data_IF_002584222436
#
_entry.id   IF_002584222436
#
_cell.length_a   1.000
_cell.length_b   1.000
_cell.length_c   1.000
_cell.angle_alpha   90.00
_cell.angle_beta   90.00
_cell.angle_gamma   90.00
#
_symmetry.space_group_name_H-M   'P 1'
#
loop_
_entity.id
_entity.type
_entity.pdbx_description
1 polymer ?
#
# COMPACT_ATOMS: atom_id res chain seq x y z
N UNK A 1 5.05 15.77 -18.19
CA UNK A 1 5.20 16.26 -17.23
C UNK A 1 6.41 17.02 -16.73
N UNK A 2 7.27 17.79 -16.50
CA UNK A 2 8.98 18.03 -17.14
C UNK A 2 9.59 17.31 -16.14
N UNK A 3 10.55 16.81 -16.60
CA UNK A 3 11.86 16.59 -15.92
C UNK A 3 12.99 17.57 -15.89
N UNK A 4 12.94 18.28 -14.31
CA UNK A 4 13.30 19.22 -14.04
C UNK A 4 14.28 19.36 -12.82
N UNK A 5 14.40 17.95 -12.45
CA UNK A 5 15.32 17.59 -11.22
C UNK A 5 16.64 17.35 -11.04
N UNK A 6 17.11 17.07 -11.73
CA UNK A 6 18.85 16.76 -12.05
C UNK A 6 19.97 17.49 -12.80
N UNK A 7 19.22 18.23 -13.68
CA UNK A 7 20.41 19.39 -14.20
C UNK A 7 20.95 20.59 -13.15
N UNK A 8 20.41 20.26 -11.73
CA UNK A 8 20.22 21.72 -11.14
C UNK A 8 21.43 21.59 -9.96
N UNK A 9 20.98 20.20 -9.59
CA UNK A 9 21.90 19.71 -7.99
C UNK A 9 23.13 19.20 -8.60
N UNK A 10 23.44 18.83 -9.68
CA UNK A 10 25.30 18.86 -10.46
C UNK A 10 26.13 19.88 -10.84
N UNK A 11 24.69 20.66 -11.59
CA UNK A 11 25.64 22.65 -11.48
C UNK A 11 25.76 23.07 -10.48
N UNK A 12 24.75 22.76 -9.22
CA UNK A 12 25.28 23.68 -7.57
C UNK A 12 26.61 22.90 -7.14
N UNK A 13 26.98 21.76 -7.48
CA UNK A 13 28.13 21.21 -7.14
C UNK A 13 29.27 21.60 -7.91
N UNK A 14 29.85 21.96 -9.27
CA UNK A 14 30.63 22.11 -10.32
C UNK A 14 31.17 23.63 -9.59
N UNK A 15 30.30 24.53 -9.25
CA UNK A 15 30.54 26.26 -9.17
C UNK A 15 31.49 26.23 -7.63
N UNK A 16 32.14 25.45 -6.86
CA UNK A 16 32.93 25.20 -6.16
C UNK A 16 34.32 24.93 -6.65
N UNK A 17 34.85 26.06 -7.59
CA UNK A 17 36.46 25.87 -7.90
C UNK A 17 37.08 27.04 -7.02
N UNK A 18 36.61 26.70 -5.58
CA UNK A 18 37.82 28.07 -4.93
C UNK A 18 38.66 27.14 -4.42
N UNK A 19 39.77 27.17 -4.27
CA UNK A 19 41.15 26.43 -3.63
C UNK A 19 40.81 26.45 -1.81
N UNK A 20 39.96 25.31 -1.45
CA UNK A 20 39.70 25.11 -0.26
C UNK A 20 41.43 25.19 0.96
N UNK A 21 41.34 26.01 2.02
CA UNK A 21 42.44 25.81 2.88
C UNK A 21 42.48 24.66 3.64
N UNK A 22 42.87 23.02 2.99
CA UNK A 22 42.77 22.11 3.37
C UNK A 22 44.09 22.08 4.15
N UNK A 23 44.83 22.39 5.10
CA UNK A 23 45.69 22.27 5.98
C UNK A 23 45.69 23.29 7.23
N UNK A 24 45.19 24.26 7.48
CA UNK A 24 44.44 24.85 8.80
C UNK A 24 43.60 23.99 9.56
N UNK A 25 44.93 23.16 10.66
CA UNK A 25 44.08 22.17 11.74
C UNK A 25 43.59 23.41 12.43
N UNK A 26 42.64 23.29 13.05
CA UNK A 26 41.50 23.62 13.81
C UNK A 26 42.71 24.64 15.29
N UNK A 27 43.13 26.01 15.35
CA UNK A 27 43.93 26.16 16.32
C UNK A 27 43.57 26.40 17.63
N UNK A 28 42.15 25.20 18.24
CA UNK A 28 41.69 25.06 19.12
C UNK A 28 42.47 23.82 19.72
N UNK A 29 43.33 23.41 19.18
CA UNK A 29 44.11 21.89 19.68
C UNK A 29 45.35 22.35 20.82
N UNK A 30 44.90 23.48 21.49
CA UNK A 30 46.12 24.46 22.37
C UNK A 30 45.26 24.93 24.13
N UNK A 31 43.69 25.01 23.46
CA UNK A 31 43.02 25.27 24.56
C UNK A 31 41.36 24.23 25.23
N UNK A 32 41.87 23.68 26.36
CA UNK A 32 40.51 22.84 26.50
C UNK A 32 38.92 23.02 25.75
N UNK A 33 38.93 22.06 24.73
CA UNK A 33 37.80 22.60 24.12
C UNK A 33 36.79 22.63 25.46
N UNK A 34 35.78 23.30 24.90
CA UNK A 34 34.51 23.13 26.00
C UNK A 34 33.92 22.36 25.80
N UNK A 35 33.18 21.30 26.30
CA UNK A 35 32.29 20.31 26.16
C UNK A 35 31.68 20.85 25.16
N UNK A 36 30.47 21.89 25.27
CA UNK A 36 29.22 22.08 24.52
C UNK A 36 30.00 22.27 22.68
N UNK A 37 31.62 22.50 22.57
CA UNK A 37 31.94 22.46 21.04
C UNK A 37 31.64 21.33 20.16
N UNK A 38 32.04 20.46 21.50
CA UNK A 38 32.30 18.63 20.84
C UNK A 38 30.96 18.38 20.98
N UNK A 39 30.51 18.82 21.71
CA UNK A 39 28.39 18.60 21.70
C UNK A 39 27.86 18.93 20.32
N UNK A 40 28.05 19.78 19.98
CA UNK A 40 27.52 20.55 18.77
C UNK A 40 27.86 19.89 17.72
N UNK A 41 29.07 19.51 17.90
CA UNK A 41 30.12 19.09 16.19
C UNK A 41 29.84 17.79 16.03
N UNK A 42 29.06 16.47 17.29
CA UNK A 42 28.66 15.72 17.47
C UNK A 42 26.96 15.86 17.04
N UNK A 43 26.31 16.45 17.40
CA UNK A 43 24.81 16.99 17.15
C UNK A 43 24.55 17.65 15.53
N UNK A 44 25.25 17.87 15.20
CA UNK A 44 25.66 18.41 13.31
C UNK A 44 25.69 17.31 12.55
N UNK A 45 26.64 16.39 12.77
CA UNK A 45 27.19 15.25 12.55
C UNK A 45 25.66 14.03 12.33
N UNK A 46 24.95 13.87 13.75
CA UNK A 46 23.92 13.38 13.48
C UNK A 46 22.71 13.64 12.65
N UNK A 47 22.25 15.26 12.84
CA UNK A 47 21.72 16.12 12.00
C UNK A 47 21.63 15.58 10.19
N UNK A 48 22.81 15.37 9.90
CA UNK A 48 23.16 15.17 8.75
C UNK A 48 22.97 13.55 8.39
N UNK A 49 23.48 12.72 9.20
CA UNK A 49 23.13 11.39 8.71
C UNK A 49 21.34 10.96 9.17
N UNK A 50 21.21 11.23 9.86
CA UNK A 50 19.19 11.03 9.61
C UNK A 50 18.71 13.09 9.44
N UNK A 51 18.46 13.41 8.41
CA UNK A 51 17.83 14.76 8.80
C UNK A 51 16.65 14.55 9.46
N UNK A 52 16.66 15.63 10.24
CA UNK A 52 14.72 16.03 11.19
C UNK A 52 13.52 15.71 10.19
N UNK A 53 13.39 15.89 9.26
CA UNK A 53 12.36 16.13 8.08
C UNK A 53 12.23 14.91 7.96
N UNK A 54 12.58 13.78 7.94
CA UNK A 54 12.32 12.50 7.29
C UNK A 54 11.61 11.19 8.29
N UNK A 55 11.77 11.55 9.52
CA UNK A 55 10.42 10.61 10.51
C UNK A 55 9.34 11.82 10.04
N UNK A 56 9.20 12.90 10.26
CA UNK A 56 7.90 13.35 9.90
C UNK A 56 7.67 13.19 8.31
N UNK A 57 8.14 13.19 7.39
CA UNK A 57 7.53 12.87 5.77
C UNK A 57 7.29 11.26 6.01
N UNK A 58 8.06 10.47 6.47
CA UNK A 58 6.93 9.53 6.62
C UNK A 58 5.83 9.06 7.22
N UNK A 59 5.46 9.99 8.70
CA UNK A 59 4.56 10.10 9.33
C UNK A 59 2.99 10.40 8.34
N UNK A 60 3.48 11.83 7.97
CA UNK A 60 2.65 12.35 6.71
C UNK A 60 2.34 11.47 5.70
N UNK A 61 3.18 10.68 4.98
CA UNK A 61 2.84 9.50 4.43
C UNK A 61 2.09 8.44 4.34
N UNK A 62 2.17 7.94 5.97
CA UNK A 62 1.43 6.88 6.31
C UNK A 62 0.14 7.47 6.50
N UNK A 63 -0.39 8.37 7.18
CA UNK A 63 -1.38 8.95 7.50
C UNK A 63 -2.62 9.34 5.99
N UNK A 64 -1.72 10.16 4.99
CA UNK A 64 -2.38 9.90 3.97
C UNK A 64 -2.68 9.00 3.13
N UNK A 65 -1.93 7.64 3.26
CA UNK A 65 -1.87 6.39 2.81
C UNK A 65 -3.42 5.99 3.32
N UNK A 66 -3.46 6.10 4.56
CA UNK A 66 -4.48 5.72 5.68
C UNK A 66 -6.26 6.37 4.50
N UNK A 67 -5.94 7.66 4.82
CA UNK A 67 -7.38 8.63 4.03
C UNK A 67 -7.65 8.35 2.96
N UNK A 68 -6.65 8.16 1.93
CA UNK A 68 -6.84 7.33 1.05
C UNK A 68 -7.72 6.46 0.42
N UNK A 69 -7.09 5.08 1.75
CA UNK A 69 -7.97 4.04 1.75
C UNK A 69 -9.35 3.92 2.33
N UNK A 70 -9.26 4.52 3.34
CA UNK A 70 -10.45 5.06 3.61
C UNK A 70 -11.70 5.75 3.02
N UNK A 71 -11.13 6.41 2.02
CA UNK A 71 -12.32 6.77 1.13
C UNK A 71 -12.23 5.33 -0.43
N UNK A 72 -11.68 4.44 0.04
CA UNK A 72 -12.33 3.60 -0.89
C UNK A 72 -12.97 2.40 0.14
N UNK A 73 -13.36 2.96 1.35
CA UNK A 73 -14.21 1.67 2.45
C UNK A 73 -13.23 0.82 3.11
N UNK A 74 -12.21 1.15 2.89
CA UNK A 74 -11.22 0.00 3.57
C UNK A 74 -10.28 0.71 4.80
N UNK A 75 -10.36 -0.23 5.70
CA UNK A 75 -10.18 0.47 7.14
C UNK A 75 -9.09 -0.60 7.87
N UNK A 76 -7.96 0.69 8.04
CA UNK A 76 -6.68 0.07 8.62
C UNK A 76 -6.85 0.20 10.38
N UNK A 77 -6.75 -0.81 11.02
CA UNK A 77 -5.99 -0.48 12.10
C UNK A 77 -4.75 -0.37 12.29
N UNK A 78 -3.79 -1.02 12.00
CA UNK A 78 -2.18 -0.85 11.74
C UNK A 78 -1.73 0.11 10.27
N UNK A 79 -1.48 1.30 10.21
CA UNK A 79 -0.78 1.97 9.46
C UNK A 79 0.56 1.59 9.33
N UNK A 80 1.30 0.65 9.59
CA UNK A 80 2.44 -0.02 9.76
C UNK A 80 2.05 -1.27 8.21
N UNK A 81 0.94 -1.96 8.35
CA UNK A 81 0.48 -2.77 7.38
C UNK A 81 0.51 -2.53 6.12
N UNK A 82 0.31 -1.03 5.66
CA UNK A 82 -0.14 -0.61 4.58
C UNK A 82 1.51 -0.47 3.80
N UNK A 83 2.65 -0.30 4.77
CA UNK A 83 3.69 -0.50 4.30
C UNK A 83 4.11 -1.74 3.99
N UNK A 84 3.80 -2.49 4.74
CA UNK A 84 4.00 -3.75 4.28
C UNK A 84 3.72 -4.81 3.08
N UNK A 85 2.50 -4.03 2.81
CA UNK A 85 0.96 -4.35 1.76
C UNK A 85 2.00 -4.13 0.42
N UNK A 86 2.91 -2.81 0.24
CA UNK A 86 3.45 -2.76 -0.75
C UNK A 86 4.68 -3.67 -1.35
N UNK A 87 4.88 -4.93 -0.15
CA UNK A 87 6.56 -5.45 -0.44
C UNK A 87 5.72 -6.96 -0.38
N UNK A 88 4.38 -7.06 -1.21
CA UNK A 88 4.23 -8.61 -0.70
C UNK A 88 3.98 -9.17 -2.07
N UNK A 89 4.68 -10.18 -2.15
CA UNK A 89 4.87 -10.99 -3.53
C UNK A 89 3.50 -12.06 -3.86
N UNK A 90 2.70 -12.84 -2.55
CA UNK A 90 2.35 -13.55 -2.88
C UNK A 90 0.95 -13.03 -1.94
N UNK A 91 -0.32 -13.90 -2.65
CA UNK A 91 -1.81 -13.21 -2.15
C UNK A 91 -2.48 -14.61 -1.66
N UNK A 92 -2.47 -14.89 -0.37
CA UNK A 92 -3.05 -16.29 -0.31
C UNK A 92 -4.84 -15.79 -0.07
N UNK A 93 -5.57 -16.25 -0.94
CA UNK A 93 -7.38 -16.42 -0.53
C UNK A 93 -7.78 -17.29 -0.08
N UNK A 94 -8.13 -17.36 1.58
CA UNK A 94 -9.51 -18.10 1.59
C UNK A 94 -10.38 -17.89 0.96
N UNK A 95 -10.91 -19.28 0.84
CA UNK A 95 -12.43 -20.04 -0.11
C UNK A 95 -13.06 -19.66 0.67
N UNK A 96 -13.75 -20.18 1.49
CA UNK A 96 -15.63 -19.74 2.40
C UNK A 96 -15.26 -18.40 2.79
N UNK A 97 -16.42 -17.62 2.37
CA UNK A 97 -16.93 -16.23 2.91
C UNK A 97 -15.76 -15.20 1.74
N UNK A 98 -15.12 -15.32 1.58
CA UNK A 98 -13.85 -14.56 0.36
C UNK A 98 -14.15 -14.90 -0.97
N UNK A 99 -13.95 -16.07 -1.09
CA UNK A 99 -13.51 -16.38 -2.93
C UNK A 99 -15.33 -17.20 -3.49
N UNK A 100 -15.72 -17.40 -2.20
CA UNK A 100 -17.31 -18.26 -2.27
C UNK A 100 -18.15 -17.60 -1.51
N UNK A 101 -19.22 -17.32 -1.53
CA UNK A 101 -20.15 -16.97 -0.74
C UNK A 101 -20.94 -18.04 0.24
N UNK A 102 -20.74 -17.85 1.02
CA UNK A 102 -21.43 -18.38 2.44
C UNK A 102 -22.72 -19.58 1.99
N UNK A 103 -23.59 -19.11 0.82
CA UNK A 103 -24.68 -19.40 0.55
C UNK A 103 -24.32 -21.23 -0.54
N UNK A 104 -25.48 -21.85 -0.32
CA UNK A 104 -25.05 -22.87 -1.96
C UNK A 104 -26.25 -22.39 -2.88
N UNK A 105 -25.61 -22.59 -4.25
CA UNK A 105 -26.74 -21.98 -5.03
C UNK A 105 -26.82 -23.74 -6.12
N UNK A 106 -27.55 -24.15 -6.34
CA UNK A 106 -27.78 -25.39 -7.21
C UNK A 106 -27.70 -24.66 -8.33
N UNK A 107 -26.53 -25.10 -9.79
CA UNK A 107 -26.57 -24.20 -11.10
C UNK A 107 -27.39 -25.29 -11.77
N UNK A 108 -27.46 -26.43 -11.91
CA UNK A 108 -27.85 -27.36 -12.62
C UNK A 108 -27.90 -28.39 -12.26
N UNK A 109 -29.20 -29.26 -12.54
CA UNK A 109 -29.72 -30.65 -12.12
C UNK A 109 -29.61 -31.67 -13.74
N UNK A 110 -29.26 -32.20 -14.21
CA UNK A 110 -28.32 -33.33 -15.18
C UNK A 110 -29.59 -34.55 -14.92
N UNK A 111 -30.27 -34.74 -15.26
CA UNK A 111 -31.01 -36.29 -15.46
C UNK A 111 -30.91 -36.96 -15.67
N UNK A 112 -30.37 -38.07 -15.63
CA UNK A 112 -29.99 -39.31 -16.73
C UNK A 112 -30.79 -40.60 -16.41
N UNK A 113 -31.83 -40.96 -17.83
CA UNK A 113 -32.51 -42.08 -17.58
C UNK A 113 -33.94 -41.84 -18.72
N UNK A 114 -34.61 -42.82 -19.06
CA UNK A 114 -35.86 -42.96 -19.92
C UNK A 114 -37.13 -42.50 -19.36
N UNK A 115 -37.18 -41.16 -18.76
CA UNK A 115 -38.66 -40.88 -18.77
C UNK A 115 -40.18 -41.21 -19.28
N UNK A 116 -41.12 -41.74 -18.80
CA UNK A 116 -42.09 -41.59 -19.93
C UNK A 116 -42.59 -40.15 -19.80
N UNK A 117 -43.50 -40.52 -21.24
CA UNK A 117 -43.45 -39.21 -22.06
C UNK A 117 -44.71 -38.47 -21.17
N UNK A 118 -45.63 -38.80 -20.06
CA UNK A 118 -45.94 -37.75 -19.55
C UNK A 118 -45.44 -36.87 -18.49
N UNK A 119 -43.83 -37.51 -17.90
CA UNK A 119 -42.92 -36.96 -16.90
C UNK A 119 -42.18 -35.80 -18.13
N UNK A 120 -42.03 -35.77 -19.17
CA UNK A 120 -41.92 -35.12 -19.86
C UNK A 120 -42.10 -33.26 -19.83
N UNK A 121 -43.38 -33.39 -20.13
CA UNK A 121 -44.31 -32.31 -20.17
C UNK A 121 -44.50 -31.68 -18.20
N UNK A 122 -43.95 -32.40 -17.71
CA UNK A 122 -43.59 -31.64 -16.52
C UNK A 122 -42.40 -31.55 -15.97
N UNK A 123 -41.60 -32.14 -16.51
CA UNK A 123 -40.15 -31.45 -16.20
C UNK A 123 -39.87 -30.30 -16.91
N UNK A 124 -40.73 -29.65 -18.31
CA UNK A 124 -40.72 -28.71 -19.56
C UNK A 124 -41.39 -27.41 -18.45
N UNK A 125 -42.54 -27.81 -17.76
CA UNK A 125 -43.39 -26.82 -16.49
C UNK A 125 -42.38 -26.35 -15.85
N UNK A 126 -41.85 -27.62 -14.90
CA UNK A 126 -40.61 -27.03 -13.74
C UNK A 126 -39.53 -26.19 -14.24
N UNK A 127 -38.80 -26.82 -15.19
CA UNK A 127 -38.07 -25.62 -15.97
C UNK A 127 -38.22 -23.98 -16.46
N UNK A 128 -39.74 -24.04 -16.99
CA UNK A 128 -39.78 -22.42 -17.04
C UNK A 128 -39.87 -21.84 -15.42
N UNK A 129 -41.10 -22.34 -14.75
CA UNK A 129 -41.26 -21.57 -13.47
C UNK A 129 -39.63 -21.79 -12.27
N UNK A 130 -38.43 -22.30 -12.45
CA UNK A 130 -37.03 -21.83 -11.97
C UNK A 130 -36.36 -21.11 -12.37
N UNK A 131 -36.29 -20.82 -13.67
CA UNK A 131 -36.03 -19.72 -14.24
C UNK A 131 -36.60 -18.30 -14.41
N UNK A 132 -37.69 -18.29 -13.61
CA UNK A 132 -38.50 -17.09 -13.31
C UNK A 132 -38.51 -16.71 -12.26
N UNK A 133 -37.90 -17.58 -10.88
CA UNK A 133 -37.85 -17.04 -9.90
C UNK A 133 -36.53 -16.61 -8.83
N UNK A 134 -34.96 -16.96 -10.06
CA UNK A 134 -33.64 -16.39 -10.02
C UNK A 134 -33.52 -14.44 -10.29
N UNK A 135 -34.75 -13.97 -10.59
CA UNK A 135 -34.43 -12.70 -11.11
C UNK A 135 -34.61 -11.95 -9.87
N UNK A 136 -34.97 -12.42 -8.71
CA UNK A 136 -35.70 -11.27 -7.44
C UNK A 136 -35.04 -11.14 -6.31
N UNK A 137 -33.12 -11.27 -6.47
CA UNK A 137 -32.36 -10.82 -5.15
C UNK A 137 -31.57 -10.18 -5.46
N UNK A 138 -31.77 -9.35 -6.71
CA UNK A 138 -30.63 -8.49 -6.51
C UNK A 138 -31.05 -6.84 -5.73
N UNK A 139 -30.91 -6.83 -4.94
CA UNK A 139 -30.70 -5.80 -3.74
C UNK A 139 -29.42 -5.67 -3.00
N UNK A 140 -28.72 -5.25 -3.41
CA UNK A 140 -27.11 -4.42 -2.29
C UNK A 140 -27.80 -3.88 -1.38
N UNK A 141 -27.28 -3.82 0.02
CA UNK A 141 -27.08 -3.47 1.09
C UNK A 141 -25.90 -3.77 1.71
#
# INVERSE_FOLDING_TARGET
MADVGDGLVHRLWDCQGRPHPEHRLPAAARNGARLENILLKLLDMVTIAVPPALPACLSVAASFSVWRLQKRGIFCTDTSAIAKAGAVDTVVFDKTGTLTRTTVHLDSLWVVGWLPEDTQAALTCWDLELTEGTSRTESFE
#
